data_IF_017409687030
#
_entry.id   IF_017409687030
#
_cell.length_a   1.000
_cell.length_b   1.000
_cell.length_c   1.000
_cell.angle_alpha   90.00
_cell.angle_beta   90.00
_cell.angle_gamma   90.00
#
_symmetry.space_group_name_H-M   'P 1'
#
loop_
_entity.id
_entity.type
_entity.pdbx_description
1 polymer ?
#
# COMPACT_ATOMS: atom_id res chain seq x y z
N UNK A 1 4.58 -2.18 -20.41
CA UNK A 1 5.33 -2.70 -19.41
C UNK A 1 5.90 -1.55 -18.39
N UNK A 2 6.07 -0.61 -18.22
CA UNK A 2 6.41 0.25 -17.34
C UNK A 2 5.15 -0.01 -15.98
N UNK A 3 3.98 0.38 -16.31
CA UNK A 3 2.64 0.07 -15.33
C UNK A 3 2.71 -0.92 -14.46
N UNK A 4 3.16 -2.45 -15.00
CA UNK A 4 3.11 -3.07 -14.65
C UNK A 4 4.02 -3.51 -13.66
N UNK A 5 5.21 -3.07 -13.90
CA UNK A 5 6.48 -2.91 -13.05
C UNK A 5 6.03 -2.10 -11.91
N UNK A 6 6.05 -0.70 -11.82
CA UNK A 6 5.47 0.03 -11.05
C UNK A 6 4.65 -0.61 -10.40
N UNK A 7 3.37 -1.48 -10.61
CA UNK A 7 2.42 -1.80 -9.84
C UNK A 7 2.80 -3.03 -9.19
N UNK A 8 3.40 -3.96 -9.60
CA UNK A 8 4.54 -5.06 -8.87
C UNK A 8 5.43 -4.47 -7.36
N UNK A 9 6.04 -3.79 -7.52
CA UNK A 9 6.93 -2.79 -6.57
C UNK A 9 5.78 -2.83 -5.31
N UNK A 10 4.74 -1.71 -6.12
CA UNK A 10 3.99 -0.69 -5.08
C UNK A 10 3.18 -2.29 -4.08
N UNK A 11 2.65 -3.46 -4.79
CA UNK A 11 2.12 -4.41 -4.36
C UNK A 11 3.34 -5.14 -3.36
N UNK A 12 4.51 -5.00 -3.49
CA UNK A 12 5.22 -5.99 -2.50
C UNK A 12 5.30 -4.92 -1.45
N UNK A 13 5.37 -3.63 -1.87
CA UNK A 13 5.61 -2.71 -0.18
C UNK A 13 5.00 -2.81 0.13
N UNK A 14 2.93 -3.03 -0.08
CA UNK A 14 2.37 -2.93 0.39
C UNK A 14 1.66 -4.40 1.55
N UNK A 15 2.26 -5.24 1.03
CA UNK A 15 2.02 -7.05 1.27
C UNK A 15 1.54 -6.73 2.77
N UNK A 16 2.26 -5.99 4.06
CA UNK A 16 1.49 -5.53 4.84
C UNK A 16 0.28 -5.26 5.03
N UNK A 17 -0.20 -4.41 4.26
CA UNK A 17 -1.34 -3.79 4.40
C UNK A 17 -2.36 -4.73 3.67
N UNK A 18 -2.09 -5.52 2.65
CA UNK A 18 -2.86 -5.69 1.91
C UNK A 18 -2.98 -7.45 1.98
N UNK A 19 -4.17 -7.95 1.48
CA UNK A 19 -3.89 -9.28 1.22
C UNK A 19 -2.93 -10.22 0.44
N UNK A 20 -1.99 -9.47 0.14
CA UNK A 20 -0.79 -10.17 -0.38
C UNK A 20 0.08 -10.48 0.04
N UNK A 21 0.78 -12.06 0.34
CA UNK A 21 1.13 -12.73 0.83
C UNK A 21 2.65 -11.79 1.39
N UNK A 22 3.00 -11.72 2.40
CA UNK A 22 4.39 -11.18 2.71
C UNK A 22 5.60 -11.91 3.29
N UNK A 23 5.26 -12.97 3.53
CA UNK A 23 6.28 -13.90 4.19
C UNK A 23 6.97 -14.50 2.40
N UNK A 24 7.98 -14.32 2.05
CA UNK A 24 8.47 -14.29 1.01
C UNK A 24 9.96 -15.37 1.69
N UNK A 25 10.19 -15.93 2.09
CA UNK A 25 11.51 -16.52 2.90
C UNK A 25 11.52 -17.74 1.95
N UNK A 26 10.29 -18.41 2.08
CA UNK A 26 9.95 -19.64 0.77
C UNK A 26 10.41 -19.49 -0.61
N UNK A 27 10.46 -18.40 -0.72
CA UNK A 27 10.31 -18.65 -2.37
C UNK A 27 11.73 -19.02 -2.80
N UNK A 28 12.76 -18.86 -2.36
CA UNK A 28 14.37 -19.08 -2.95
C UNK A 28 14.58 -21.05 -2.82
N UNK A 29 13.71 -21.32 -1.99
CA UNK A 29 13.91 -22.97 -2.11
C UNK A 29 12.81 -23.89 -2.50
N UNK A 30 12.26 -23.12 -3.51
CA UNK A 30 10.93 -23.47 -4.17
C UNK A 30 10.85 -23.77 -5.21
N UNK A 31 10.77 -25.14 -5.72
CA UNK A 31 10.35 -25.80 -7.52
C UNK A 31 9.84 -24.89 -8.09
N UNK A 32 10.08 -24.39 -9.20
CA UNK A 32 9.84 -23.45 -10.01
C UNK A 32 8.34 -23.66 -10.56
N UNK A 33 8.27 -24.95 -10.61
CA UNK A 33 7.61 -26.07 -11.59
C UNK A 33 6.01 -26.20 -10.61
N UNK A 34 6.14 -26.58 -9.67
CA UNK A 34 5.66 -26.43 -8.47
C UNK A 34 4.31 -25.52 -8.18
N UNK A 35 3.13 -26.13 -7.92
CA UNK A 35 2.17 -25.32 -7.48
C UNK A 35 2.45 -24.79 -6.25
N UNK A 36 1.56 -23.02 -6.41
CA UNK A 36 1.84 -22.31 -5.22
C UNK A 36 1.37 -22.58 -3.83
N UNK A 37 2.22 -22.47 -2.81
CA UNK A 37 1.54 -22.40 -1.59
C UNK A 37 1.51 -21.01 -0.50
N UNK A 38 0.65 -20.97 -0.06
CA UNK A 38 0.87 -19.52 0.78
C UNK A 38 0.70 -19.72 2.22
N UNK A 39 2.04 -18.96 2.93
CA UNK A 39 2.21 -18.55 3.94
C UNK A 39 0.66 -19.12 4.94
N UNK A 40 1.07 -19.44 6.27
CA UNK A 40 0.08 -19.75 6.93
C UNK A 40 -0.33 -18.15 7.39
N UNK A 41 0.74 -17.27 7.83
CA UNK A 41 0.06 -15.80 7.88
C UNK A 41 -0.89 -15.37 6.76
N UNK A 42 -0.19 -15.21 5.84
CA UNK A 42 -1.33 -15.13 4.34
C UNK A 42 -2.89 -15.68 4.46
N UNK A 43 -2.35 -16.92 5.20
CA UNK A 43 -4.25 -18.01 5.40
C UNK A 43 -4.80 -17.42 6.47
N UNK A 44 -4.04 -16.95 7.69
CA UNK A 44 -5.08 -16.07 8.27
C UNK A 44 -5.54 -14.67 7.88
N UNK A 45 -4.95 -13.69 7.35
CA UNK A 45 -4.79 -12.82 7.08
C UNK A 45 -6.15 -12.93 5.98
N UNK A 46 -6.48 -13.93 5.09
CA UNK A 46 -7.50 -14.08 4.27
C UNK A 46 -8.64 -14.64 4.74
N UNK A 47 -8.55 -15.15 5.86
CA UNK A 47 -9.54 -15.74 7.09
C UNK A 47 -10.14 -14.78 7.33
N UNK A 48 -9.46 -13.90 8.85
CA UNK A 48 -9.53 -13.24 9.33
C UNK A 48 -10.19 -11.65 8.53
N UNK A 49 -9.84 -11.45 7.82
CA UNK A 49 -9.70 -10.48 6.78
C UNK A 49 -9.26 -9.34 7.45
N UNK A 50 -8.06 -9.33 8.90
CA UNK A 50 -7.57 -8.33 9.88
C UNK A 50 -6.01 -8.30 9.98
N UNK A 51 -5.38 -7.50 9.95
CA UNK A 51 -4.18 -7.68 10.08
C UNK A 51 -3.73 -7.37 11.46
N UNK A 52 -2.49 -7.95 11.57
CA UNK A 52 -2.08 -7.94 12.93
C UNK A 52 -1.96 -7.17 14.22
N UNK A 53 -2.15 -6.02 13.81
CA UNK A 53 -2.70 -4.39 14.63
C UNK A 53 -4.26 -4.36 14.87
N UNK A 54 -4.73 -5.03 14.52
CA UNK A 54 -6.23 -5.07 14.27
C UNK A 54 -7.07 -4.48 13.05
N UNK A 55 -6.39 -3.93 12.74
CA UNK A 55 -7.14 -3.23 11.41
C UNK A 55 -7.85 -4.11 10.05
N UNK A 56 -8.69 -3.91 9.36
CA UNK A 56 -8.82 -4.53 8.48
C UNK A 56 -7.60 -4.76 7.22
N UNK A 57 -7.64 -6.08 6.72
CA UNK A 57 -7.05 -6.00 5.66
C UNK A 57 -7.76 -5.11 4.33
N UNK A 58 -6.76 -4.81 3.20
CA UNK A 58 -7.18 -3.68 2.28
C UNK A 58 -6.77 -4.26 1.17
N UNK A 59 -7.93 -3.95 0.08
CA UNK A 59 -7.27 -4.78 -1.38
C UNK A 59 -6.38 -3.35 -2.08
N UNK A 60 -5.47 -4.05 -3.35
CA UNK A 60 -4.60 -2.57 -3.79
C UNK A 60 -5.18 -1.70 -4.19
N UNK A 61 -6.72 -1.77 -4.47
CA UNK A 61 -7.26 -0.70 -5.26
C UNK A 61 -7.83 -0.03 -3.98
N UNK A 62 -8.20 0.06 -2.67
CA UNK A 62 -8.53 0.41 -1.50
C UNK A 62 -7.71 1.23 -1.11
N UNK A 63 -6.41 0.65 -1.05
CA UNK A 63 -4.63 1.33 -0.64
C UNK A 63 -4.76 2.55 -1.68
N UNK A 64 -4.74 2.33 -3.02
CA UNK A 64 -4.78 3.68 -3.83
C UNK A 64 -6.12 4.51 -3.91
N UNK A 65 -7.46 4.10 -3.87
CA UNK A 65 -8.37 4.86 -3.44
C UNK A 65 -8.01 6.07 -2.12
N UNK A 66 -7.54 5.06 -1.12
CA UNK A 66 -7.70 5.86 -0.09
C UNK A 66 -6.09 6.73 -0.22
N UNK A 67 -5.60 6.62 -0.57
CA UNK A 67 -4.24 7.86 -1.11
C UNK A 67 -4.47 8.75 -1.85
N UNK A 68 -5.58 7.92 -2.76
CA UNK A 68 -6.09 9.54 -4.08
C UNK A 68 -7.07 10.79 -2.84
N UNK A 69 -7.07 10.82 -2.00
CA UNK A 69 -7.96 11.31 -0.83
C UNK A 69 -6.60 12.81 -0.46
N UNK A 70 -5.26 12.14 -0.65
CA UNK A 70 -4.31 13.65 -0.76
C UNK A 70 -3.93 13.99 -1.68
N UNK A 71 -4.63 15.39 -1.44
CA UNK A 71 -4.99 15.99 -2.47
C UNK A 71 -4.06 17.68 -2.86
N UNK A 72 -3.85 18.64 -3.51
CA UNK A 72 -3.00 19.68 -3.46
C UNK A 72 -4.17 20.70 -3.88
N UNK A 73 -5.07 21.26 -3.00
CA UNK A 73 -5.68 22.63 -3.54
C UNK A 73 -5.19 23.71 -3.45
N UNK A 74 -5.55 24.26 -4.39
CA UNK A 74 -5.53 26.09 -4.59
C UNK A 74 -6.23 26.59 -3.70
N UNK A 75 -5.20 27.49 -2.95
CA UNK A 75 -6.48 28.22 -1.84
C UNK A 75 -6.36 29.71 -2.09
N UNK A 76 -7.36 30.62 -1.98
CA UNK A 76 -7.61 31.80 -2.33
C UNK A 76 -7.68 32.40 -0.83
N UNK A 77 -6.93 33.68 -0.29
CA UNK A 77 -7.27 34.47 0.61
C UNK A 77 -8.48 35.38 0.63
N UNK A 78 -9.50 35.15 1.08
CA UNK A 78 -10.92 36.38 0.93
C UNK A 78 -9.97 37.57 0.61
N UNK A 79 -9.22 37.62 1.83
CA UNK A 79 -8.88 39.25 2.12
C UNK A 79 -7.66 40.24 1.58
N UNK A 80 -6.88 39.12 1.25
CA UNK A 80 -5.59 39.79 0.35
C UNK A 80 -5.72 39.00 -1.22
N UNK A 81 -6.25 38.62 -1.29
CA UNK A 81 -6.82 38.45 -2.47
C UNK A 81 -5.23 36.81 -2.97
N UNK A 82 -4.13 36.48 -2.11
CA UNK A 82 -3.08 35.72 -2.33
C UNK A 82 -3.55 34.72 -2.24
N UNK A 83 -2.88 33.86 -4.03
CA UNK A 83 -3.49 32.33 -3.92
C UNK A 83 -1.81 31.71 -3.74
N UNK A 84 -2.04 30.30 -3.35
CA UNK A 84 -0.87 29.37 -2.90
C UNK A 84 -1.75 27.93 -2.89
N UNK A 85 -0.26 26.90 -3.35
CA UNK A 85 -0.87 25.34 -2.95
C UNK A 85 -0.87 25.44 -1.56
N UNK A 86 -1.75 24.43 -1.41
CA UNK A 86 -2.00 23.37 0.15
C UNK A 86 -1.90 22.49 -0.10
N UNK A 87 -1.08 21.04 0.20
CA UNK A 87 -1.27 19.80 0.27
C UNK A 87 -2.47 19.21 1.35
N UNK A 88 -2.96 18.66 1.29
CA UNK A 88 -4.12 17.90 2.35
C UNK A 88 -3.02 17.30 3.54
N UNK A 89 -2.88 17.23 4.53
CA UNK A 89 -1.96 16.21 5.81
C UNK A 89 -2.58 14.65 5.33
N UNK A 90 -1.76 13.65 5.13
CA UNK A 90 -2.02 12.46 5.35
C UNK A 90 -2.75 12.00 6.29
N UNK A 91 -3.88 11.02 6.56
CA UNK A 91 -3.96 10.32 7.59
C UNK A 91 -2.90 9.30 8.50
N UNK A 92 -3.09 8.75 9.65
CA UNK A 92 -1.71 7.55 9.75
C UNK A 92 -1.62 6.37 9.10
N UNK A 93 -2.66 6.27 8.23
CA UNK A 93 -2.79 4.82 7.69
C UNK A 93 -2.15 5.34 6.27
N UNK A 94 -2.63 6.75 5.64
CA UNK A 94 -1.52 6.42 4.60
C UNK A 94 -0.77 7.40 4.57
N UNK A 95 -0.12 7.73 5.57
CA UNK A 95 1.75 8.13 5.92
C UNK A 95 2.03 6.81 5.82
N UNK A 96 1.66 5.70 6.95
CA UNK A 96 2.20 4.20 7.04
C UNK A 96 2.23 3.86 5.44
N UNK A 97 0.90 3.84 4.52
CA UNK A 97 1.04 3.38 3.10
C UNK A 97 2.86 3.86 2.09
N UNK A 98 2.50 5.22 2.45
CA UNK A 98 3.51 5.93 2.15
C UNK A 98 5.17 5.65 2.69
N UNK A 99 5.63 5.76 3.35
CA UNK A 99 6.57 5.30 4.41
C UNK A 99 6.76 4.15 4.13
N UNK A 100 6.24 2.75 3.32
CA UNK A 100 6.54 1.39 3.16
C UNK A 100 7.14 1.70 1.33
N UNK A 101 6.50 2.38 0.97
CA UNK A 101 7.16 2.94 -0.74
C UNK A 101 8.76 3.51 -0.23
N UNK A 102 8.74 4.30 0.64
CA UNK A 102 10.55 4.63 0.66
C UNK A 102 11.21 3.67 0.74
N UNK A 103 10.66 2.77 1.01
CA UNK A 103 11.68 1.42 1.52
C UNK A 103 12.07 0.89 -0.07
N UNK A 104 11.16 0.63 -0.70
CA UNK A 104 11.02 0.35 -2.06
C UNK A 104 12.75 0.23 -2.69
N UNK A 105 13.43 -0.67 -3.12
CA UNK A 105 14.82 -0.56 -3.71
C UNK A 105 15.11 -1.21 -5.16
N UNK A 106 15.53 -0.45 -5.93
CA UNK A 106 15.44 -0.81 -7.56
C UNK A 106 16.74 -1.28 -7.73
#
# INVERSE_FOLDING_TARGET
>A
MLAYYVRWHLERAWATLTFKDDDTTHHHDRDPVAPATRSDAATTKAQSRTLPDGHPTRTFKTVLDDLATITRNTCTHTASGATFPMTTSPTAQQQQALDLLERITV
#
